data_IF_347430395528
#
_entry.id   IF_347430395528
#
_cell.length_a   1.000
_cell.length_b   1.000
_cell.length_c   1.000
_cell.angle_alpha   90.00
_cell.angle_beta   90.00
_cell.angle_gamma   90.00
#
_symmetry.space_group_name_H-M   'P 1'
#
loop_
_entity.id
_entity.type
_entity.pdbx_description
1 polymer ?
#
# COMPACT_ATOMS: atom_id res chain seq x y z
N UNK A 1 17.81 21.49 -18.85
CA UNK A 1 16.98 20.88 -19.93
C UNK A 1 16.60 19.42 -19.76
N UNK A 2 17.68 18.82 -19.26
CA UNK A 2 17.37 17.46 -19.20
C UNK A 2 16.57 17.40 -17.53
N UNK A 3 16.34 18.04 -16.88
CA UNK A 3 15.80 17.98 -15.37
C UNK A 3 14.53 18.34 -15.92
N UNK A 4 13.81 18.63 -16.92
CA UNK A 4 12.29 18.60 -17.26
C UNK A 4 12.02 17.84 -18.15
N UNK A 5 12.57 16.94 -18.67
CA UNK A 5 12.52 15.32 -19.03
C UNK A 5 12.30 14.57 -17.91
N UNK A 6 13.32 14.38 -17.00
CA UNK A 6 13.40 13.74 -16.00
C UNK A 6 11.82 14.21 -15.20
N UNK A 7 11.39 15.24 -14.60
CA UNK A 7 9.89 15.65 -14.25
C UNK A 7 9.15 14.70 -14.96
N UNK A 8 8.92 14.89 -16.42
CA UNK A 8 8.14 14.02 -17.24
C UNK A 8 8.23 12.92 -17.45
N UNK A 9 9.10 12.10 -17.36
CA UNK A 9 9.39 10.67 -17.25
C UNK A 9 8.99 10.17 -15.63
N UNK A 10 9.25 11.23 -14.62
CA UNK A 10 9.02 10.91 -12.98
C UNK A 10 7.25 10.96 -12.99
N UNK A 11 6.70 12.35 -13.80
CA UNK A 11 5.17 12.11 -13.35
C UNK A 11 4.65 11.02 -14.63
N UNK A 12 4.97 10.62 -15.55
CA UNK A 12 4.46 9.56 -16.06
C UNK A 12 4.23 8.23 -15.21
N UNK A 13 5.59 7.75 -14.60
CA UNK A 13 5.79 6.78 -13.78
C UNK A 13 4.94 7.04 -12.46
N UNK A 14 4.71 7.90 -11.87
CA UNK A 14 3.46 8.22 -11.31
C UNK A 14 1.91 7.63 -11.45
N UNK A 15 1.75 8.62 -12.65
CA UNK A 15 0.27 8.25 -12.93
C UNK A 15 0.09 6.90 -13.66
N UNK A 16 1.03 6.50 -14.38
CA UNK A 16 0.89 4.59 -14.82
C UNK A 16 0.18 3.71 -12.89
N UNK A 17 1.41 4.01 -12.16
CA UNK A 17 0.85 3.32 -10.69
C UNK A 17 -0.28 4.03 -10.10
N UNK A 18 -0.55 5.29 -10.57
CA UNK A 18 -1.94 5.60 -9.51
C UNK A 18 -2.77 5.04 -10.68
N UNK A 19 -3.42 5.29 -11.91
CA UNK A 19 -4.24 4.29 -12.74
C UNK A 19 -3.88 2.70 -12.38
N UNK A 20 -3.00 2.06 -11.89
CA UNK A 20 -3.08 0.76 -11.11
C UNK A 20 -3.81 0.35 -10.02
N UNK A 21 -3.57 1.44 -9.17
CA UNK A 21 -3.80 1.37 -7.55
C UNK A 21 -5.09 1.65 -7.97
N UNK A 22 -5.66 2.48 -8.86
CA UNK A 22 -7.25 3.04 -8.61
C UNK A 22 -8.11 2.09 -9.63
N UNK A 23 -7.70 1.48 -10.29
CA UNK A 23 -8.68 0.28 -11.25
C UNK A 23 -8.21 -1.16 -10.38
N UNK A 24 -7.43 -1.45 -9.20
CA UNK A 24 -7.41 -2.46 -8.27
C UNK A 24 -8.56 -2.12 -6.88
N UNK A 25 -9.03 -3.15 -6.78
CA UNK A 25 -9.72 -3.15 -5.74
C UNK A 25 -9.06 -3.47 -3.87
N UNK A 26 -9.69 -2.20 -3.25
CA UNK A 26 -8.64 -1.95 -2.08
C UNK A 26 -8.30 -3.42 -1.28
N UNK A 27 -9.49 -4.35 -1.43
CA UNK A 27 -9.30 -5.79 -0.48
C UNK A 27 -8.49 -6.76 -1.29
N UNK A 28 -7.56 -6.38 -2.68
CA UNK A 28 -7.00 -7.05 -3.67
C UNK A 28 -5.64 -6.76 -3.54
N UNK A 29 -5.41 -5.36 -3.26
CA UNK A 29 -4.37 -5.11 -3.21
C UNK A 29 -3.36 -5.24 -2.48
N UNK A 30 -1.79 -5.57 -2.55
CA UNK A 30 -0.67 -6.12 -1.73
C UNK A 30 0.61 -5.05 -2.04
N UNK A 31 0.97 -4.39 -1.35
CA UNK A 31 2.31 -3.81 -1.74
C UNK A 31 3.12 -5.27 -1.41
N UNK A 32 4.59 -4.35 -1.89
CA UNK A 32 5.54 -5.03 -2.27
C UNK A 32 6.17 -4.17 -0.43
N UNK A 33 6.53 -5.56 0.54
CA UNK A 33 7.11 -4.77 1.95
C UNK A 33 8.30 -3.92 2.13
N UNK A 34 9.71 -4.39 0.54
CA UNK A 34 10.14 -3.39 0.81
C UNK A 34 10.08 -1.91 0.38
N UNK A 35 10.91 -1.18 1.04
CA UNK A 35 10.71 0.60 0.70
C UNK A 35 10.88 0.91 -0.34
N UNK A 36 11.99 0.61 -0.69
CA UNK A 36 12.79 0.92 -2.17
C UNK A 36 11.74 0.31 -3.59
N UNK A 37 10.80 -0.81 -3.27
CA UNK A 37 10.34 -0.94 -4.05
C UNK A 37 9.01 -0.95 -4.36
N UNK A 38 7.89 -0.60 -3.02
CA UNK A 38 6.64 -0.63 -3.09
C UNK A 38 5.84 -0.66 -4.14
N UNK A 39 6.01 -1.84 -5.02
CA UNK A 39 5.37 -2.02 -6.42
C UNK A 39 3.94 -2.86 -5.59
N UNK A 40 2.93 -2.31 -6.12
CA UNK A 40 1.63 -3.03 -6.22
C UNK A 40 1.29 -4.21 -7.19
N UNK A 41 1.02 -5.33 -6.16
CA UNK A 41 0.38 -6.32 -6.53
C UNK A 41 -0.67 -6.89 -6.50
N UNK A 42 -1.82 -7.94 -7.20
CA UNK A 42 -3.18 -8.05 -6.78
C UNK A 42 -3.30 -9.23 -5.95
N UNK A 43 -4.28 -10.00 -4.76
CA UNK A 43 -4.34 -10.92 -4.53
C UNK A 43 -4.29 -12.34 -5.64
N UNK A 44 -5.09 -11.74 -6.62
CA UNK A 44 -5.61 -12.83 -7.85
C UNK A 44 -4.20 -13.29 -8.57
N UNK A 45 -3.37 -12.36 -8.98
CA UNK A 45 -2.02 -12.34 -9.41
C UNK A 45 -1.14 -13.40 -8.70
N UNK A 46 -1.04 -13.07 -7.22
CA UNK A 46 -0.44 -13.98 -6.03
C UNK A 46 -1.25 -15.03 -6.02
N UNK A 47 -2.39 -14.86 -6.59
CA UNK A 47 -2.64 -16.68 -6.18
C UNK A 47 -2.32 -17.76 -6.53
N UNK A 48 -1.11 -18.34 -5.67
CA UNK A 48 -0.30 -19.77 -6.22
C UNK A 48 -1.05 -20.77 -4.94
N UNK A 49 -0.88 -21.80 -5.35
CA UNK A 49 -1.35 -23.01 -4.40
C UNK A 49 -0.54 -23.49 -2.93
N UNK A 50 0.30 -22.56 -2.93
CA UNK A 50 1.20 -22.79 -1.52
C UNK A 50 0.59 -22.41 -0.35
N UNK A 51 0.32 -23.75 0.51
CA UNK A 51 0.03 -23.60 1.75
C UNK A 51 0.65 -22.98 2.66
N UNK A 52 1.87 -22.10 2.62
CA UNK A 52 2.43 -21.04 2.72
C UNK A 52 2.06 -19.93 2.47
N UNK A 53 1.97 -19.22 3.16
CA UNK A 53 1.81 -17.58 2.99
C UNK A 53 2.48 -16.82 2.04
N UNK A 54 3.84 -17.13 1.59
CA UNK A 54 5.36 -16.88 1.11
C UNK A 54 4.68 -16.61 -0.82
N UNK A 55 4.95 -15.20 -0.98
CA UNK A 55 4.82 -14.86 -2.38
C UNK A 55 6.37 -14.01 -2.53
N UNK A 56 6.62 -13.59 -3.70
CA UNK A 56 7.29 -13.30 -4.37
C UNK A 56 7.32 -11.90 -5.28
N UNK A 57 7.71 -10.44 -5.08
CA UNK A 57 7.26 -9.39 -5.93
C UNK A 57 7.55 -9.31 -7.47
N UNK A 58 6.95 -8.98 -8.01
CA UNK A 58 7.30 -9.35 -9.47
C UNK A 58 8.44 -8.08 -10.22
N UNK A 59 8.49 -7.16 -9.29
CA UNK A 59 9.60 -6.25 -9.80
C UNK A 59 11.14 -6.52 -9.04
N UNK A 60 11.12 -6.70 -8.13
CA UNK A 60 12.12 -6.81 -7.38
C UNK A 60 12.73 -8.26 -6.63
N UNK A 61 11.79 -9.59 -7.23
CA UNK A 61 11.67 -10.60 -6.51
C UNK A 61 11.62 -10.89 -4.85
N UNK A 62 11.50 -9.54 -4.31
CA UNK A 62 11.68 -9.63 -2.60
C UNK A 62 10.48 -10.89 -2.36
N UNK A 63 10.93 -11.55 -1.51
CA UNK A 63 9.60 -12.80 -0.63
C UNK A 63 9.60 -12.11 0.57
N UNK A 64 8.20 -12.21 0.46
CA UNK A 64 7.49 -11.40 1.75
C UNK A 64 6.17 -12.95 1.91
N UNK A 65 5.63 -12.23 3.17
CA UNK A 65 4.43 -13.32 3.96
C UNK A 65 3.57 -12.46 3.69
N UNK A 66 2.48 -12.96 2.74
CA UNK A 66 0.89 -12.31 2.22
C UNK A 66 0.38 -11.97 3.63
N UNK A 67 0.04 -13.34 4.92
CA UNK A 67 -0.24 -12.75 5.58
C UNK A 67 0.20 -11.70 6.78
N UNK A 68 1.23 -11.36 7.04
CA UNK A 68 1.69 -10.62 7.75
C UNK A 68 1.99 -9.04 6.96
N UNK A 69 2.29 -9.32 6.02
CA UNK A 69 3.10 -7.85 4.69
C UNK A 69 4.42 -7.29 4.90
N UNK A 70 5.02 -8.27 5.85
CA UNK A 70 6.57 -8.09 5.90
C UNK A 70 7.40 -9.06 5.28
N UNK A 71 8.89 -8.44 5.33
CA UNK A 71 9.91 -9.57 4.44
C UNK A 71 9.55 -10.78 4.90
N UNK A 72 9.83 -11.79 4.20
CA UNK A 72 10.10 -13.30 4.46
C UNK A 72 10.53 -13.59 6.11
N UNK A 73 10.03 -14.46 6.98
CA UNK A 73 10.41 -14.66 8.36
C UNK A 73 9.98 -16.29 8.43
N UNK A 74 10.85 -17.09 8.03
CA UNK A 74 11.13 -18.56 7.66
C UNK A 74 11.46 -18.99 9.03
N UNK A 75 12.17 -18.31 9.69
CA UNK A 75 12.16 -18.83 11.81
C UNK A 75 11.08 -19.17 12.32
N UNK A 76 9.60 -18.07 12.00
CA UNK A 76 9.17 -17.72 12.71
C UNK A 76 7.28 -17.96 12.20
N UNK A 77 6.46 -18.84 12.87
CA UNK A 77 5.17 -18.88 12.50
C UNK A 77 4.96 -17.49 11.93
N UNK A 78 3.47 -16.77 11.41
CA UNK A 78 3.07 -15.78 11.56
C UNK A 78 2.24 -15.16 12.56
N UNK A 79 1.73 -16.44 13.18
CA UNK A 79 1.05 -16.41 14.52
C UNK A 79 2.34 -15.87 15.44
N UNK A 80 3.41 -16.63 15.85
CA UNK A 80 4.65 -15.80 16.58
C UNK A 80 5.36 -14.93 16.29
N UNK A 81 5.13 -14.28 14.77
CA UNK A 81 5.79 -13.11 14.53
C UNK A 81 4.82 -12.21 15.13
N UNK A 82 3.43 -12.11 14.62
CA UNK A 82 2.18 -11.05 15.18
C UNK A 82 2.36 -11.17 16.50
N UNK A 83 2.63 -12.31 17.68
CA UNK A 83 3.05 -11.70 19.05
C UNK A 83 4.42 -11.03 19.08
N UNK A 84 5.58 -11.32 18.88
CA UNK A 84 6.73 -10.43 18.77
C UNK A 84 6.38 -8.76 18.22
N UNK A 85 5.81 -9.03 17.36
CA UNK A 85 5.84 -7.46 16.49
C UNK A 85 4.25 -7.30 16.32
N UNK A 86 3.17 -7.30 16.76
CA UNK A 86 2.14 -6.95 17.01
C UNK A 86 1.42 -5.43 16.16
N UNK A 87 3.00 -4.43 16.06
CA UNK A 87 2.35 -3.20 15.10
C UNK A 87 3.67 -3.31 14.12
N UNK A 88 3.75 -4.29 13.45
CA UNK A 88 5.29 -4.59 12.31
C UNK A 88 5.25 -3.60 11.12
N UNK A 89 3.68 -2.99 11.12
CA UNK A 89 3.30 -1.59 9.97
C UNK A 89 3.78 0.00 10.76
N UNK A 90 3.69 0.20 11.79
CA UNK A 90 4.11 1.31 12.98
C UNK A 90 5.78 1.84 12.47
N UNK A 91 5.81 1.55 10.95
CA UNK A 91 6.74 2.25 11.10
C UNK A 91 6.84 4.04 11.14
N UNK A 92 7.93 4.50 11.40
CA UNK A 92 8.25 6.10 11.51
C UNK A 92 7.05 6.79 10.36
N UNK A 93 7.10 6.51 9.19
CA UNK A 93 6.24 7.01 8.18
C UNK A 93 4.38 6.97 8.53
N UNK A 94 4.02 5.53 9.61
CA UNK A 94 2.83 5.68 9.19
C UNK A 94 2.15 6.56 10.50
N UNK A 95 3.57 6.50 11.96
CA UNK A 95 3.01 7.70 12.72
C UNK A 95 3.17 9.11 12.56
N UNK A 96 3.56 9.46 11.66
CA UNK A 96 4.20 10.83 10.60
C UNK A 96 2.34 10.87 10.22
N UNK A 97 2.21 10.12 9.01
CA UNK A 97 0.75 10.20 8.47
C UNK A 97 -0.44 10.62 9.88
N UNK A 98 -0.44 9.16 10.86
CA UNK A 98 -1.35 9.49 11.77
C UNK A 98 -1.26 10.92 12.36
N UNK A 99 0.04 11.70 12.44
CA UNK A 99 0.22 12.89 13.22
C UNK A 99 -0.46 13.75 12.18
N UNK A 100 -0.10 13.76 10.83
CA UNK A 100 -0.48 14.32 10.01
C UNK A 100 -1.93 14.76 9.90
N UNK A 101 -2.55 13.38 9.84
CA UNK A 101 -4.31 13.83 9.43
C UNK A 101 -4.52 13.91 10.58
N UNK A 102 -4.41 13.86 11.80
CA UNK A 102 -4.94 14.49 12.84
C UNK A 102 -4.55 16.16 13.30
N UNK A 103 -3.81 16.55 12.74
CA UNK A 103 -3.42 18.00 12.63
C UNK A 103 -4.22 18.72 11.05
N UNK A 104 -4.81 18.01 10.21
CA UNK A 104 -5.15 18.39 9.07
C UNK A 104 -6.23 17.62 8.69
N UNK A 105 -7.06 17.70 9.81
CA UNK A 105 -8.36 16.83 9.82
C UNK A 105 -8.58 15.78 8.56
N UNK A 106 -7.54 15.29 8.37
CA UNK A 106 -8.14 14.07 7.16
C UNK A 106 -8.56 13.23 7.79
N UNK A 107 -9.51 12.32 6.72
CA UNK A 107 -10.10 11.45 7.11
C UNK A 107 -10.03 10.34 6.34
N UNK A 108 -10.25 8.93 6.88
CA UNK A 108 -9.61 7.99 6.06
C UNK A 108 -11.71 7.61 5.73
N UNK A 109 -11.64 6.99 3.81
CA UNK A 109 -12.82 6.28 3.85
C UNK A 109 -13.40 5.38 4.33
N UNK A 110 -14.30 5.20 4.34
CA UNK A 110 -14.93 3.44 4.86
C UNK A 110 -14.70 2.72 3.90
N UNK A 111 -14.65 3.49 2.90
CA UNK A 111 -15.18 2.22 1.50
C UNK A 111 -13.23 1.89 1.36
N UNK A 112 -12.91 2.70 0.94
CA UNK A 112 -11.29 2.77 0.42
C UNK A 112 -10.27 2.10 1.14
N UNK A 113 -10.68 3.12 1.89
CA UNK A 113 -9.31 3.19 2.68
C UNK A 113 -8.39 3.91 2.88
N UNK A 114 -8.68 5.05 1.88
CA UNK A 114 -7.87 6.36 1.17
C UNK A 114 -7.77 7.03 2.52
N UNK A 115 -6.71 7.81 2.40
CA UNK A 115 -6.67 9.42 3.04
C UNK A 115 -7.53 10.15 2.51
N UNK A 116 -8.08 11.00 2.86
CA UNK A 116 -8.97 12.50 1.96
C UNK A 116 -8.65 13.53 2.93
N UNK A 117 -8.11 14.28 1.77
CA UNK A 117 -7.90 15.68 2.56
C UNK A 117 -8.92 16.43 1.92
N UNK A 118 -9.81 17.63 2.99
CA UNK A 118 -10.70 18.29 2.88
C UNK A 118 -9.86 19.72 2.18
N UNK A 119 -10.28 19.86 0.98
CA UNK A 119 -9.71 21.20 0.29
C UNK A 119 -10.58 22.87 0.96
N UNK A 120 -11.63 22.76 0.95
CA UNK A 120 -12.46 24.40 1.89
C UNK A 120 -13.78 23.77 1.39
N UNK A 121 -14.82 24.31 2.77
CA UNK A 121 -16.16 23.99 2.09
C UNK A 121 -17.19 23.17 3.48
N UNK A 122 -18.40 22.49 2.46
CA UNK A 122 -19.02 21.27 2.67
C UNK A 122 -18.59 19.84 3.47
N UNK A 123 -18.85 19.49 4.64
CA UNK A 123 -18.70 18.44 5.25
C UNK A 123 -19.09 17.13 4.46
N UNK A 124 -19.85 16.95 3.45
CA UNK A 124 -19.94 15.99 2.38
C UNK A 124 -18.78 15.86 1.66
N UNK A 125 -18.40 14.83 1.76
CA UNK A 125 -17.60 14.42 0.75
C UNK A 125 -17.83 12.98 0.07
N UNK A 126 -17.75 12.92 -1.05
CA UNK A 126 -17.96 11.52 -2.07
C UNK A 126 -16.26 10.77 -2.39
N UNK A 127 -16.28 9.93 -1.91
CA UNK A 127 -15.28 9.43 -2.81
C UNK A 127 -15.32 8.30 -4.15
N UNK A 128 -14.90 8.47 -4.94
CA UNK A 128 -14.17 7.98 -6.74
C UNK A 128 -14.79 6.73 -6.29
N UNK A 129 -13.96 6.03 -5.07
CA UNK A 129 -13.73 4.48 -5.28
C UNK A 129 -15.41 4.09 -5.52
N UNK A 130 -15.76 3.14 -6.95
CA UNK A 130 -16.37 2.73 -7.16
C UNK A 130 -16.32 1.23 -7.29
N UNK A 131 -16.92 0.23 -5.95
CA UNK A 131 -17.18 -0.91 -5.72
C UNK A 131 -18.11 -2.03 -6.60
N UNK A 132 -17.27 -2.23 -8.03
CA UNK A 132 -18.24 -3.20 -8.91
C UNK A 132 -17.90 -3.88 -8.61
#
# INVERSE_FOLDING_TARGET
MWEALLTDLKLSLLWEQRIKEDSTPFNERVYCPYPSCSYLMSKTELSSSDEYALRRCFKCDGSFCLHSKVPWHSALSCNEYKKLYPNPQVDEDFAKLEFMAKRKAWRQCGKCKHMIERSVGCNGISCRYVST
#
